data_IF_909519760995
#
_entry.id   IF_909519760995
#
_cell.length_a   1.000
_cell.length_b   1.000
_cell.length_c   1.000
_cell.angle_alpha   90.00
_cell.angle_beta   90.00
_cell.angle_gamma   90.00
#
_symmetry.space_group_name_H-M   'P 1'
#
loop_
_entity.id
_entity.type
_entity.pdbx_description
1 polymer ?
#
# COMPACT_ATOMS: atom_id res chain seq x y z
N UNK A 1 3.25 -7.11 2.92
CA UNK A 1 4.16 -8.44 3.44
C UNK A 1 3.20 -9.82 3.96
N UNK A 2 2.98 -9.29 4.96
CA UNK A 2 2.13 -10.59 5.57
C UNK A 2 1.05 -11.22 4.98
N UNK A 3 -0.01 -10.61 4.59
CA UNK A 3 -1.17 -11.18 3.23
C UNK A 3 -0.56 -11.86 1.80
N UNK A 4 0.76 -11.13 1.59
CA UNK A 4 1.48 -12.57 0.64
C UNK A 4 2.41 -13.26 1.00
N UNK A 5 3.02 -13.12 1.72
CA UNK A 5 3.82 -14.86 2.17
C UNK A 5 3.46 -15.05 2.91
N UNK A 6 2.36 -15.33 4.29
CA UNK A 6 1.63 -15.65 5.23
C UNK A 6 2.64 -16.74 6.18
N UNK A 7 3.53 -15.02 6.63
CA UNK A 7 4.89 -15.36 7.05
C UNK A 7 4.51 -14.53 8.45
N UNK A 8 4.50 -14.80 9.65
CA UNK A 8 4.08 -13.95 10.62
C UNK A 8 5.65 -13.44 11.52
N UNK A 9 5.25 -12.25 12.23
CA UNK A 9 6.26 -12.05 13.27
C UNK A 9 7.68 -12.54 13.36
N UNK A 10 7.46 -13.97 14.09
CA UNK A 10 8.69 -14.86 14.37
C UNK A 10 9.16 -15.34 13.45
N UNK A 11 8.48 -14.97 11.83
CA UNK A 11 9.10 -15.93 10.36
C UNK A 11 8.13 -17.59 10.46
N UNK A 12 7.15 -17.59 11.44
CA UNK A 12 6.60 -18.74 10.58
C UNK A 12 5.53 -18.54 10.07
N UNK A 13 5.77 -19.81 9.01
CA UNK A 13 4.43 -19.65 8.12
C UNK A 13 3.18 -20.52 8.34
N UNK A 14 2.05 -20.03 8.31
CA UNK A 14 0.55 -19.92 8.87
C UNK A 14 -0.27 -19.63 7.55
N UNK A 15 -1.06 -21.26 7.36
CA UNK A 15 -2.46 -21.18 5.77
C UNK A 15 -1.73 -20.67 4.87
N UNK A 16 -0.70 -21.05 4.24
CA UNK A 16 -0.26 -20.49 3.04
C UNK A 16 -1.34 -20.34 1.98
N UNK A 17 -1.83 -21.45 1.97
CA UNK A 17 -3.31 -21.68 1.29
C UNK A 17 -4.44 -20.42 0.82
N UNK A 18 -4.33 -19.26 2.30
CA UNK A 18 -5.24 -18.00 1.98
C UNK A 18 -3.76 -17.04 1.04
N UNK A 19 -2.85 -16.90 1.51
CA UNK A 19 -2.11 -16.45 0.38
C UNK A 19 -2.66 -15.72 -0.74
N UNK A 20 -2.48 -14.23 -0.74
CA UNK A 20 -3.22 -13.60 -1.97
C UNK A 20 -1.93 -12.80 -2.78
N UNK A 21 -2.37 -12.03 -3.94
CA UNK A 21 -1.20 -11.37 -5.33
C UNK A 21 -1.26 -10.51 -4.60
N UNK A 22 0.10 -9.55 -4.68
CA UNK A 22 0.16 -8.29 -4.16
C UNK A 22 -1.07 -6.88 -4.72
N UNK A 23 -1.48 -7.23 -6.10
CA UNK A 23 -3.13 -6.32 -6.61
C UNK A 23 -3.88 -6.89 -5.65
N UNK A 24 -4.13 -7.60 -5.35
CA UNK A 24 -5.02 -7.93 -4.79
C UNK A 24 -5.15 -7.52 -2.98
N UNK A 25 -3.33 -7.67 -2.50
CA UNK A 25 -3.51 -7.09 -1.33
C UNK A 25 -3.86 -5.85 -1.19
N UNK A 26 -3.16 -4.89 -2.45
CA UNK A 26 -3.06 -3.25 -2.14
C UNK A 26 -4.86 -3.05 -2.90
N UNK A 27 -5.60 -3.89 -3.20
CA UNK A 27 -7.59 -3.53 -3.80
C UNK A 27 -8.01 -3.55 -2.30
N UNK A 28 -7.61 -4.66 -1.61
CA UNK A 28 -7.95 -5.03 -0.47
C UNK A 28 -8.23 -3.63 0.88
N UNK A 29 -7.00 -3.23 0.28
CA UNK A 29 -6.91 -1.92 1.67
C UNK A 29 -6.61 -0.64 0.90
N UNK A 30 -7.51 -0.01 -0.02
CA UNK A 30 -7.60 0.71 -0.73
C UNK A 30 -9.26 0.77 -1.39
N UNK A 31 -9.08 0.27 -2.79
CA UNK A 31 -10.39 0.36 -3.50
C UNK A 31 -11.45 0.15 -2.98
N UNK A 32 -11.48 -1.33 -2.32
CA UNK A 32 -12.10 -2.58 -1.82
C UNK A 32 -12.66 -1.75 -0.62
N UNK A 33 -11.87 -1.55 0.20
CA UNK A 33 -12.23 -0.68 1.61
C UNK A 33 -13.03 0.50 1.49
N UNK A 34 -12.25 1.77 0.44
CA UNK A 34 -13.14 2.57 0.02
C UNK A 34 -14.87 1.73 -0.06
N UNK A 35 -15.29 1.29 -1.01
CA UNK A 35 -16.41 0.81 -1.66
C UNK A 35 -17.06 0.43 -0.20
N UNK A 36 -16.45 -0.74 0.91
CA UNK A 36 -17.14 -1.12 1.99
C UNK A 36 -17.54 -0.03 2.96
N UNK A 37 -17.05 0.90 2.85
CA UNK A 37 -17.31 2.00 3.58
C UNK A 37 -18.39 2.98 3.53
N UNK A 38 -18.79 2.76 1.88
CA UNK A 38 -19.81 3.94 1.41
C UNK A 38 -18.86 5.25 0.92
N UNK A 39 -17.58 5.11 0.49
CA UNK A 39 -16.83 6.39 0.18
C UNK A 39 -15.87 5.99 -1.08
N UNK A 40 -16.17 5.37 -2.04
CA UNK A 40 -15.73 4.89 -3.62
C UNK A 40 -15.43 6.14 -4.16
N UNK A 41 -16.79 7.32 -4.25
CA UNK A 41 -16.60 8.30 -4.63
C UNK A 41 -15.57 9.11 -4.87
N UNK A 42 -14.67 9.30 -3.28
CA UNK A 42 -14.22 10.20 -3.01
C UNK A 42 -12.43 9.43 -2.67
N UNK A 43 -12.61 8.12 -2.77
CA UNK A 43 -11.03 7.32 -2.25
C UNK A 43 -10.95 6.25 -2.88
N UNK A 44 -9.67 5.74 -2.69
CA UNK A 44 -9.26 4.55 -2.97
C UNK A 44 -8.75 4.08 -4.20
N UNK A 45 -8.55 5.34 -4.81
CA UNK A 45 -7.87 4.93 -6.40
C UNK A 45 -7.64 5.65 -7.18
N UNK A 46 -6.53 6.08 -7.45
CA UNK A 46 -6.12 7.28 -8.69
C UNK A 46 -6.59 7.51 -9.63
N UNK A 47 -8.02 8.52 -9.53
CA UNK A 47 -8.47 8.57 -10.80
C UNK A 47 -9.18 10.32 -10.33
N UNK A 48 -9.25 10.82 -11.94
CA UNK A 48 -10.00 12.26 -12.16
C UNK A 48 -11.40 12.64 -10.78
N UNK A 49 -11.10 13.58 -10.34
CA UNK A 49 -12.87 13.61 -9.00
C UNK A 49 -12.34 13.27 -7.79
N UNK A 50 -11.29 12.32 -7.76
CA UNK A 50 -11.04 11.75 -5.94
C UNK A 50 -10.30 12.69 -5.30
N UNK A 51 -10.16 12.67 -3.99
CA UNK A 51 -9.20 13.00 -3.44
C UNK A 51 -7.74 13.25 -3.32
N UNK A 52 -6.45 14.00 -3.88
CA UNK A 52 -5.39 13.34 -3.87
C UNK A 52 -4.80 12.52 -2.96
N UNK A 53 -5.24 11.90 -2.11
CA UNK A 53 -4.32 11.03 -1.16
C UNK A 53 -3.67 10.02 -1.89
N UNK A 54 -2.37 9.75 -1.84
CA UNK A 54 -1.18 9.16 -2.32
C UNK A 54 -0.20 8.82 -1.48
N UNK A 55 0.72 7.97 -1.71
CA UNK A 55 1.58 7.77 -1.01
C UNK A 55 2.81 7.23 -2.28
N UNK A 56 4.30 7.79 -2.32
CA UNK A 56 5.40 7.41 -3.33
C UNK A 56 5.57 6.47 -2.43
N UNK A 57 6.44 5.67 -2.75
CA UNK A 57 7.03 4.65 -2.12
C UNK A 57 8.69 4.93 -2.54
N UNK A 58 9.91 4.28 -1.78
CA UNK A 58 10.88 3.59 -2.40
C UNK A 58 11.34 2.79 -2.84
N UNK A 59 10.64 2.10 -3.51
CA UNK A 59 10.38 0.84 -4.31
C UNK A 59 9.19 0.45 -4.44
N UNK A 60 9.38 -0.67 -5.78
CA UNK A 60 8.19 -1.42 -6.31
C UNK A 60 7.41 -2.17 -5.96
N UNK A 61 6.36 -1.57 -4.97
CA UNK A 61 5.48 -2.83 -4.02
C UNK A 61 4.69 -3.68 -4.90
N UNK A 62 4.51 -3.96 -6.22
CA UNK A 62 3.87 -4.66 -6.99
C UNK A 62 5.03 -5.51 -7.28
N UNK A 63 6.21 -5.41 -7.92
CA UNK A 63 7.40 -6.09 -8.51
C UNK A 63 8.84 -6.53 -7.98
N UNK A 64 9.20 -5.85 -7.08
CA UNK A 64 10.41 -6.27 -6.33
C UNK A 64 9.91 -7.49 -5.72
N UNK A 65 11.23 -7.90 -5.17
CA UNK A 65 11.51 -9.15 -4.42
C UNK A 65 10.70 -9.15 -2.91
N UNK A 66 9.71 -10.15 -2.79
CA UNK A 66 9.42 -10.10 -1.24
C UNK A 66 9.85 -9.48 0.13
N UNK A 67 10.95 -9.87 0.16
CA UNK A 67 11.76 -9.83 0.91
C UNK A 67 12.41 -7.85 0.93
N UNK A 68 12.08 -7.76 -0.11
CA UNK A 68 12.02 -5.81 0.15
C UNK A 68 10.73 -4.95 0.58
N UNK A 69 9.60 -6.28 0.36
CA UNK A 69 8.56 -5.61 1.02
C UNK A 69 7.95 -5.35 2.37
N UNK A 70 9.09 -5.74 2.98
CA UNK A 70 9.40 -5.02 4.70
C UNK A 70 10.25 -4.10 4.76
N UNK A 71 11.25 -3.64 3.89
CA UNK A 71 12.11 -2.77 3.83
C UNK A 71 11.57 -1.28 3.09
N UNK A 72 10.78 -1.70 2.01
CA UNK A 72 9.85 -0.52 1.35
C UNK A 72 9.60 0.62 1.99
N UNK A 73 9.72 2.38 2.31
CA UNK A 73 9.44 2.94 3.04
C UNK A 73 8.42 4.09 2.09
N UNK A 74 7.89 4.73 2.45
CA UNK A 74 7.23 5.77 2.28
C UNK A 74 7.81 7.23 1.87
N UNK A 75 8.56 8.13 1.11
CA UNK A 75 8.95 8.74 0.81
C UNK A 75 8.37 9.75 0.63
N UNK A 76 7.37 9.75 0.52
CA UNK A 76 5.97 10.92 0.89
C UNK A 76 4.84 10.33 0.66
N UNK A 77 3.92 11.17 1.39
CA UNK A 77 2.66 10.94 1.80
C UNK A 77 2.06 12.12 1.79
N UNK A 78 0.68 12.35 0.86
CA UNK A 78 0.01 13.39 0.56
C UNK A 78 -1.50 12.91 0.95
N UNK A 79 -2.38 13.92 1.43
CA UNK A 79 -3.70 14.14 1.75
C UNK A 79 -4.20 15.70 1.18
N UNK A 80 -5.44 14.87 0.22
CA UNK A 80 -6.32 15.94 0.00
C UNK A 80 -5.41 16.93 -0.98
N UNK A 81 -4.06 16.38 -1.23
CA UNK A 81 -3.43 17.03 -2.15
C UNK A 81 -2.28 17.78 -1.21
N UNK A 82 -2.37 17.45 -0.25
CA UNK A 82 -1.39 18.51 0.83
C UNK A 82 0.12 17.24 1.49
N UNK A 83 1.04 17.53 0.90
CA UNK A 83 2.43 17.02 1.65
C UNK A 83 1.44 16.73 2.93
N UNK A 84 1.77 15.47 3.69
CA UNK A 84 1.29 15.15 5.41
C UNK A 84 2.73 14.91 5.48
N UNK A 85 3.18 14.06 4.61
CA UNK A 85 4.35 13.75 5.20
C UNK A 85 6.04 13.62 3.58
N UNK A 86 7.01 13.82 4.16
CA UNK A 86 8.27 13.79 3.22
C UNK A 86 9.48 13.71 3.50
N UNK A 87 10.17 12.59 3.30
CA UNK A 87 11.17 12.12 3.94
C UNK A 87 12.05 12.97 3.19
N UNK A 88 12.99 13.62 4.14
CA UNK A 88 14.09 14.82 3.78
C UNK A 88 15.00 14.40 3.17
N UNK A 89 15.78 12.99 3.32
CA UNK A 89 16.63 12.47 3.11
C UNK A 89 16.92 12.04 1.14
N UNK A 90 15.55 12.19 0.77
CA UNK A 90 14.92 12.03 -0.79
C UNK A 90 15.44 13.09 -1.36
N UNK A 91 16.11 14.02 -1.05
CA UNK A 91 16.04 15.73 -1.19
C UNK A 91 17.36 16.18 -1.72
N UNK A 92 18.33 15.34 -1.34
CA UNK A 92 19.94 15.08 -1.31
C UNK A 92 20.41 14.52 -2.48
#
# INVERSE_FOLDING_TARGET
YKAVTRIDQDGVLIAPEESIDRKTAILGITRWTARYVGALENYGSIEPGKFADLVIFDGNILNDPVEKLLKTLPVMTMVGGWIAYEDDSANL
#
